data_IF_859069697522
#
_entry.id   IF_859069697522
#
_cell.length_a   1.000
_cell.length_b   1.000
_cell.length_c   1.000
_cell.angle_alpha   90.00
_cell.angle_beta   90.00
_cell.angle_gamma   90.00
#
_symmetry.space_group_name_H-M   'P 1'
#
loop_
_entity.id
_entity.type
_entity.pdbx_description
1 polymer ?
#
# COMPACT_ATOMS: atom_id res chain seq x y z
N UNK A 1 -16.60 -1.64 1.41
CA UNK A 1 -16.45 -1.04 0.36
C UNK A 1 -15.73 0.00 1.35
N UNK A 2 -14.04 0.06 1.11
CA UNK A 2 -13.25 1.18 0.72
C UNK A 2 -13.43 2.51 1.10
N UNK A 3 -12.93 3.95 1.84
CA UNK A 3 -13.31 5.06 1.53
C UNK A 3 -12.57 5.83 0.42
N UNK A 4 -13.17 6.25 -0.36
CA UNK A 4 -12.26 7.52 -1.14
C UNK A 4 -11.33 8.06 -0.57
N UNK A 5 -10.97 8.49 0.54
CA UNK A 5 -10.21 9.40 1.04
C UNK A 5 -9.05 7.96 1.48
N UNK A 6 -8.92 6.65 1.76
CA UNK A 6 -7.94 5.89 1.56
C UNK A 6 -7.60 5.56 0.02
N UNK A 7 -8.48 5.33 -0.43
CA UNK A 7 -7.76 5.12 -1.55
C UNK A 7 -7.25 6.36 -2.50
N UNK A 8 -7.52 7.24 -2.09
CA UNK A 8 -6.90 8.54 -2.63
C UNK A 8 -5.17 8.90 -1.63
N UNK A 9 -5.44 8.33 -0.36
CA UNK A 9 -4.23 8.77 0.18
C UNK A 9 -3.03 7.75 0.03
N UNK A 10 -3.49 6.66 -0.60
CA UNK A 10 -2.72 5.20 -0.86
C UNK A 10 -2.28 5.48 -2.04
N UNK A 11 -2.74 5.90 -3.52
CA UNK A 11 -2.42 6.33 -4.28
C UNK A 11 -1.68 7.65 -4.61
N UNK A 12 -1.95 8.59 -3.75
CA UNK A 12 -0.64 9.46 -3.65
C UNK A 12 0.31 9.24 -3.00
N UNK A 13 0.50 8.43 -1.98
CA UNK A 13 1.40 7.54 -1.03
C UNK A 13 2.30 7.01 -2.49
N UNK A 14 2.12 6.16 -2.78
CA UNK A 14 2.43 5.46 -3.90
C UNK A 14 3.15 5.79 -5.27
N UNK A 15 2.28 7.22 -5.65
CA UNK A 15 3.01 7.77 -6.86
C UNK A 15 4.27 8.51 -6.21
N UNK A 16 4.23 8.87 -4.66
CA UNK A 16 5.31 9.87 -4.69
C UNK A 16 6.59 8.60 -4.60
N UNK A 17 6.35 7.31 -4.29
CA UNK A 17 7.43 6.65 -4.29
C UNK A 17 7.92 6.55 -6.00
N UNK A 18 9.38 6.35 -5.72
CA UNK A 18 9.64 5.90 -6.97
C UNK A 18 9.99 4.58 -7.70
N UNK A 19 10.37 4.56 -8.51
CA UNK A 19 10.54 2.59 -9.13
C UNK A 19 11.23 1.89 -8.01
N UNK A 20 12.25 2.36 -7.35
CA UNK A 20 13.33 1.25 -6.54
C UNK A 20 12.18 1.36 -5.00
N UNK A 21 11.92 2.46 -4.61
CA UNK A 21 10.81 2.29 -3.30
C UNK A 21 9.69 1.44 -4.11
N UNK A 22 9.56 1.93 -4.83
CA UNK A 22 7.96 1.14 -5.18
C UNK A 22 8.30 -0.50 -5.58
N UNK A 23 9.57 -0.56 -6.25
CA UNK A 23 9.75 -2.14 -6.48
C UNK A 23 10.06 -2.37 -4.74
N UNK A 24 10.65 -1.95 -3.98
CA UNK A 24 11.17 -2.21 -2.08
C UNK A 24 8.98 -2.02 -1.22
N UNK A 25 9.09 -1.52 -2.10
CA UNK A 25 7.45 -1.70 -1.13
C UNK A 25 6.62 -2.81 -1.73
N UNK A 26 6.59 -3.33 -3.20
CA UNK A 26 6.26 -4.73 -3.34
C UNK A 26 6.82 -6.17 -2.57
N UNK A 27 8.38 -5.79 -2.42
CA UNK A 27 8.86 -6.86 -1.85
C UNK A 27 8.57 -6.92 -0.20
N UNK A 28 8.18 -6.10 -0.03
CA UNK A 28 8.11 -5.49 1.80
C UNK A 28 6.92 -6.21 1.74
N UNK A 29 5.58 -5.84 1.28
CA UNK A 29 4.00 -5.96 1.13
C UNK A 29 4.42 -7.68 0.71
N UNK A 30 4.70 -8.35 -0.11
CA UNK A 30 4.56 -9.55 -0.33
C UNK A 30 5.39 -10.29 0.91
N UNK A 31 6.28 -9.83 1.50
CA UNK A 31 6.77 -10.31 2.72
C UNK A 31 5.64 -10.53 4.33
N UNK A 32 5.01 -9.26 4.16
CA UNK A 32 3.82 -9.33 5.14
C UNK A 32 2.99 -10.25 5.09
N UNK A 33 2.26 -10.64 6.25
CA UNK A 33 1.03 -11.90 5.98
C UNK A 33 0.00 -11.32 5.57
N UNK A 34 -0.31 -11.50 3.92
CA UNK A 34 -0.92 -11.94 3.07
C UNK A 34 -2.29 -11.87 3.16
N UNK A 35 -3.73 -10.97 3.36
CA UNK A 35 -5.00 -11.61 3.85
C UNK A 35 -5.35 -12.74 2.38
N UNK A 36 -6.23 -13.62 2.89
CA UNK A 36 -6.32 -14.82 2.06
C UNK A 36 -6.85 -14.11 0.85
N UNK A 37 -7.65 -13.03 0.22
CA UNK A 37 -7.86 -12.28 -0.68
C UNK A 37 -6.64 -12.02 -1.11
N UNK A 38 -6.00 -10.97 -0.96
CA UNK A 38 -4.66 -11.11 -1.57
C UNK A 38 -3.73 -11.71 -1.96
N UNK A 39 -3.89 -13.34 -1.34
CA UNK A 39 -3.29 -14.40 -2.11
C UNK A 39 -3.57 -14.66 -3.35
N UNK A 40 -4.59 -14.33 -3.45
CA UNK A 40 -5.35 -15.24 -4.50
C UNK A 40 -5.27 -14.02 -6.02
N UNK A 41 -4.93 -12.71 -5.43
CA UNK A 41 -4.38 -11.56 -6.28
C UNK A 41 -3.29 -12.37 -6.90
N UNK A 42 -3.84 -12.01 -8.39
CA UNK A 42 -2.09 -12.35 -8.95
C UNK A 42 -0.81 -11.55 -9.38
N UNK A 43 -0.14 -12.06 -8.30
CA UNK A 43 1.40 -11.10 -8.09
C UNK A 43 1.53 -10.34 -9.31
N UNK A 44 2.10 -11.19 -10.55
CA UNK A 44 1.91 -10.43 -11.75
C UNK A 44 1.56 -9.20 -12.03
N UNK A 45 0.38 -9.19 -12.07
CA UNK A 45 0.03 -7.53 -12.40
C UNK A 45 -0.01 -6.22 -10.92
N UNK A 46 0.70 -6.92 -9.68
CA UNK A 46 1.36 -6.35 -8.42
C UNK A 46 2.36 -5.25 -9.05
N UNK A 47 3.46 -6.78 -9.46
CA UNK A 47 4.62 -6.17 -9.87
C UNK A 47 4.72 -5.10 -11.25
N UNK A 48 4.02 -5.67 -12.11
CA UNK A 48 3.89 -4.98 -13.56
C UNK A 48 3.02 -3.51 -12.89
N UNK A 49 2.41 -3.48 -11.85
CA UNK A 49 1.53 -2.58 -11.47
C UNK A 49 2.43 -0.95 -11.03
N UNK A 50 2.18 0.03 -11.78
CA UNK A 50 2.77 1.86 -10.76
C UNK A 50 2.16 1.96 -10.10
N UNK A 51 2.55 2.88 -9.15
CA UNK A 51 1.72 3.35 -7.98
C UNK A 51 0.55 3.33 -7.72
N UNK A 52 -0.07 4.35 -9.41
CA UNK A 52 -1.75 3.97 -8.67
C UNK A 52 -2.37 2.57 -9.04
N UNK A 53 -1.95 2.11 -10.24
CA UNK A 53 -2.33 0.94 -10.39
C UNK A 53 -2.05 -0.39 -9.50
N UNK A 54 -1.36 -0.15 -8.46
CA UNK A 54 -1.12 -0.47 -6.85
C UNK A 54 -1.80 -0.66 -6.26
N UNK A 55 -2.44 0.97 -5.99
CA UNK A 55 -3.43 1.60 -5.15
C UNK A 55 -4.63 0.38 -5.41
N UNK A 56 -5.16 0.67 -6.79
CA UNK A 56 -6.04 0.16 -6.78
C UNK A 56 -6.81 -1.52 -7.25
N UNK A 57 -5.19 -2.35 -6.94
CA UNK A 57 -5.48 -3.60 -6.69
C UNK A 57 -5.22 -3.84 -5.42
N UNK A 58 -4.81 -3.03 -4.39
CA UNK A 58 -4.48 -3.46 -2.65
C UNK A 58 -6.36 -3.05 -2.70
N UNK A 59 -6.96 -1.86 -3.08
CA UNK A 59 -8.11 -1.32 -2.46
C UNK A 59 -9.17 -2.37 -3.00
N UNK A 60 -9.44 -3.14 -4.26
CA UNK A 60 -10.37 -3.98 -4.21
C UNK A 60 -9.92 -5.38 -3.64
N UNK A 61 -8.77 -5.90 -3.46
CA UNK A 61 -8.59 -6.96 -3.12
C UNK A 61 -8.06 -7.23 -1.58
N UNK A 62 -8.02 -5.80 -0.39
CA UNK A 62 -7.76 -6.09 0.85
C UNK A 62 -8.96 -5.38 1.51
N UNK A 63 -9.12 -5.49 3.00
CA UNK A 63 -9.77 -4.73 3.64
C UNK A 63 -9.33 -3.23 4.06
N UNK A 64 -9.79 -2.29 4.25
CA UNK A 64 -9.68 -0.61 4.45
C UNK A 64 -8.46 -0.79 5.80
N UNK A 65 -8.62 -2.00 7.04
CA UNK A 65 -8.11 -1.94 7.81
C UNK A 65 -6.54 -2.62 7.90
N UNK A 66 -6.64 -3.41 7.30
CA UNK A 66 -5.35 -4.51 6.32
C UNK A 66 -4.28 -3.39 5.89
N UNK A 67 -5.10 -2.43 4.83
CA UNK A 67 -4.48 -1.71 3.22
C UNK A 67 -3.54 -0.64 4.61
N UNK A 68 -4.50 -0.08 5.69
CA UNK A 68 -3.96 1.29 6.10
C UNK A 68 -2.64 0.65 7.07
N UNK A 69 -2.96 -0.80 7.56
CA UNK A 69 -1.57 -0.87 8.66
C UNK A 69 -0.41 -1.84 8.11
N UNK A 70 -0.52 -2.32 6.23
CA UNK A 70 0.17 -2.75 5.35
C UNK A 70 1.05 -1.37 4.92
N UNK A 71 0.60 -0.61 4.68
CA UNK A 71 0.91 0.75 3.89
C UNK A 71 1.98 1.34 4.68
N UNK A 72 1.12 1.88 5.99
CA UNK A 72 2.17 2.30 6.99
C UNK A 72 3.82 1.00 7.71
N UNK A 73 3.06 -0.36 7.69
CA UNK A 73 4.56 -1.32 7.98
C UNK A 73 5.17 -0.92 7.16
N UNK A 74 5.34 -0.97 5.78
CA UNK A 74 6.10 -1.01 4.74
C UNK A 74 6.72 0.08 4.33
N UNK A 75 5.86 1.22 4.71
CA UNK A 75 6.46 2.79 5.09
C UNK A 75 7.57 2.72 6.17
N UNK A 76 7.27 2.25 7.18
CA UNK A 76 8.10 1.64 7.97
C UNK A 76 9.67 1.39 7.72
N UNK A 77 9.45 -0.04 7.21
CA UNK A 77 10.36 -0.54 6.98
C UNK A 77 11.05 -0.46 5.33
N UNK A 78 10.96 0.69 4.56
CA UNK A 78 11.54 1.45 3.71
C UNK A 78 11.93 2.59 4.72
N UNK A 79 12.53 2.90 5.82
CA UNK A 79 12.48 4.05 6.27
C UNK A 79 12.18 5.54 5.85
N UNK A 80 10.92 5.12 4.81
CA UNK A 80 9.75 6.55 4.71
C UNK A 80 9.39 7.69 5.62
N UNK A 81 10.22 7.95 6.49
CA UNK A 81 9.93 8.20 7.78
C UNK A 81 8.80 9.91 7.52
N UNK A 82 8.96 10.07 6.73
CA UNK A 82 7.90 11.69 6.21
C UNK A 82 6.63 11.27 5.88
N UNK A 83 6.72 10.10 4.67
CA UNK A 83 5.60 9.31 4.12
C UNK A 83 4.76 8.60 5.04
N UNK A 84 5.70 7.76 6.07
CA UNK A 84 5.19 7.19 7.27
C UNK A 84 4.37 7.60 8.34
N UNK A 85 4.87 9.06 8.46
CA UNK A 85 4.29 9.77 9.47
C UNK A 85 3.01 10.62 8.66
N UNK A 86 2.94 10.78 7.23
CA UNK A 86 1.46 11.56 6.77
C UNK A 86 0.28 10.28 6.30
N UNK A 87 1.49 8.86 6.37
CA UNK A 87 0.40 7.63 6.15
C UNK A 87 -0.40 7.34 7.63
N UNK A 88 0.73 7.92 8.89
CA UNK A 88 -0.32 7.45 10.11
C UNK A 88 -0.95 8.48 10.21
N UNK A 89 -0.71 9.56 9.80
CA UNK A 89 -1.94 10.85 10.01
C UNK A 89 -3.06 10.67 9.68
N UNK A 90 -2.70 10.67 7.77
CA UNK A 90 -4.06 10.69 7.46
C UNK A 90 -4.59 8.70 7.24
N UNK A 91 -4.11 8.09 7.67
CA UNK A 91 -4.29 6.56 7.55
C UNK A 91 -5.15 6.36 8.85
N UNK A 92 -4.26 6.34 9.87
CA UNK A 92 -3.66 6.03 11.65
C UNK A 92 -4.86 6.99 12.20
N UNK A 93 -5.26 7.97 11.58
CA UNK A 93 -5.94 9.12 12.57
C UNK A 93 -6.85 8.95 13.28
N UNK A 94 -7.22 9.27 14.66
CA UNK A 94 -8.32 8.82 15.80
C UNK A 94 -9.76 9.68 15.27
#
# INVERSE_FOLDING_TARGET
MTSPQLEWTLQTLLEQLNEDELKSFKSLLRALPLEDVLQKTPWSEVEEADGKKLAEILINTSSENWIRNATVTVLEEMNLTELCKMAKSEMLGK
#
